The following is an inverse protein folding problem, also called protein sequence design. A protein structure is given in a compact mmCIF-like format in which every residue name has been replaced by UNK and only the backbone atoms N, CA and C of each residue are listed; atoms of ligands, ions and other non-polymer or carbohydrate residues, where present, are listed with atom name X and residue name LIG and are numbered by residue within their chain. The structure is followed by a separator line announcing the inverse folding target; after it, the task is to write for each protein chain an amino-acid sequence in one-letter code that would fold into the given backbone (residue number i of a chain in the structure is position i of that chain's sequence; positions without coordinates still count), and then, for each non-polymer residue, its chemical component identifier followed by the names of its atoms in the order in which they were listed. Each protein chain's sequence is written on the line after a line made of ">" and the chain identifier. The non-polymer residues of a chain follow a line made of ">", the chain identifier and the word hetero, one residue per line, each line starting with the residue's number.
data_IF_713527622482
#
_entry.id   IF_713527622482
#
_cell.length_a   1.000
_cell.length_b   1.000
_cell.length_c   1.000
_cell.angle_alpha   90.00
_cell.angle_beta   90.00
_cell.angle_gamma   90.00
#
_symmetry.space_group_name_H-M   'P 1'
#
loop_
_entity.id
_entity.type
_entity.pdbx_description
1 polymer ?
#
# COMPACT_ATOMS: atom_id res chain seq x y z
N UNK A 1 -1.33 24.33 -10.70
CA UNK A 1 0.02 24.10 -9.51
C UNK A 1 -0.67 23.79 -8.62
N UNK A 2 -0.46 22.01 -8.55
CA UNK A 2 -0.69 21.28 -7.51
C UNK A 2 0.16 20.71 -6.94
N UNK A 3 0.53 20.94 -5.56
CA UNK A 3 1.99 20.30 -4.97
C UNK A 3 1.93 18.93 -5.03
N UNK A 4 3.37 18.34 -5.57
CA UNK A 4 2.86 16.71 -5.26
C UNK A 4 3.01 16.14 -3.55
N UNK A 5 2.16 15.64 -3.16
CA UNK A 5 2.45 15.12 -2.13
C UNK A 5 3.10 13.69 -1.73
N UNK A 6 4.33 13.51 -0.56
CA UNK A 6 4.57 12.06 -0.36
C UNK A 6 3.83 11.40 0.39
N UNK A 7 3.18 10.47 -0.23
CA UNK A 7 2.72 9.30 0.06
C UNK A 7 3.28 8.16 0.52
N UNK A 8 3.50 7.54 1.54
CA UNK A 8 3.57 6.27 1.81
C UNK A 8 2.46 5.22 1.78
N UNK A 9 3.21 3.82 0.88
CA UNK A 9 2.41 2.81 1.07
C UNK A 9 2.69 1.99 1.85
N UNK A 10 1.90 1.40 2.69
CA UNK A 10 2.03 0.02 3.91
C UNK A 10 1.20 -1.35 3.51
N UNK A 11 2.37 -1.98 3.17
CA UNK A 11 1.80 -3.34 3.17
C UNK A 11 1.74 -4.61 3.88
N UNK A 12 0.44 -4.72 4.26
CA UNK A 12 -0.10 -5.93 5.74
C UNK A 12 -0.05 -7.43 5.14
N UNK A 13 0.82 -8.35 5.24
CA UNK A 13 1.05 -10.17 4.86
C UNK A 13 -0.25 -10.50 5.80
N UNK A 14 -0.92 -11.51 5.49
CA UNK A 14 -1.89 -12.41 6.46
C UNK A 14 -1.13 -13.67 6.55
N UNK A 15 -0.96 -14.46 7.65
CA UNK A 15 0.19 -15.57 7.85
C UNK A 15 -0.28 -16.49 6.78
N UNK A 16 0.72 -16.77 5.96
CA UNK A 16 0.38 -18.21 5.18
C UNK A 16 1.74 -19.08 5.25
N UNK A 17 1.70 -19.78 6.33
CA UNK A 17 2.30 -21.14 6.60
C UNK A 17 4.21 -20.71 6.83
N UNK A 18 4.77 -20.50 8.00
CA UNK A 18 6.29 -21.11 8.50
C UNK A 18 6.23 -20.48 9.76
N UNK A 19 5.22 -21.34 11.11
CA UNK A 19 6.32 -20.96 12.05
C UNK A 19 6.61 -19.57 12.83
N UNK A 20 6.15 -18.49 12.66
CA UNK A 20 5.74 -17.32 13.69
C UNK A 20 4.59 -16.72 13.60
N UNK A 21 3.53 -16.48 14.51
CA UNK A 21 2.59 -15.94 14.44
C UNK A 21 2.44 -14.52 14.40
N UNK A 22 3.20 -14.30 13.15
CA UNK A 22 3.12 -12.59 13.20
C UNK A 22 3.39 -11.70 12.08
N UNK A 23 2.19 -11.12 12.03
CA UNK A 23 2.11 -10.39 10.57
C UNK A 23 3.08 -9.77 9.98
N UNK A 24 4.02 -9.58 8.85
CA UNK A 24 4.82 -8.65 8.49
C UNK A 24 4.73 -7.08 7.89
N UNK A 25 4.60 -6.45 7.99
CA UNK A 25 4.17 -4.68 7.43
C UNK A 25 5.87 -4.14 6.78
N UNK A 26 5.33 -4.25 5.61
CA UNK A 26 6.28 -3.53 4.03
C UNK A 26 5.83 -2.06 4.08
N UNK A 27 6.80 -1.62 3.95
CA UNK A 27 6.81 -0.15 3.44
C UNK A 27 7.48 0.39 2.43
N UNK A 28 6.24 0.69 1.48
CA UNK A 28 6.60 1.06 0.26
C UNK A 28 6.53 2.11 -0.42
N UNK A 29 7.63 2.89 -0.79
CA UNK A 29 7.62 3.79 -1.53
C UNK A 29 7.09 3.88 -2.72
N UNK A 30 6.11 5.22 -3.12
CA UNK A 30 5.45 5.13 -4.35
C UNK A 30 5.83 6.37 -5.03
N UNK A 31 5.84 6.12 -6.80
CA UNK A 31 6.54 6.98 -7.70
C UNK A 31 6.15 8.79 -6.97
N UNK A 32 6.83 9.70 -7.66
CA UNK A 32 6.35 10.60 -7.08
C UNK A 32 5.78 11.46 -8.48
N UNK A 33 6.03 10.55 -9.84
CA UNK A 33 5.36 10.95 -10.94
C UNK A 33 5.89 9.95 -12.24
N UNK A 34 6.91 9.61 -11.93
CA UNK A 34 7.08 8.47 -12.81
C UNK A 34 6.50 7.25 -12.53
N UNK A 35 6.29 6.66 -13.32
CA UNK A 35 5.51 5.19 -13.20
C UNK A 35 6.60 4.12 -12.89
N UNK A 36 7.46 4.16 -14.43
CA UNK A 36 8.58 3.07 -14.40
C UNK A 36 9.38 3.15 -13.05
N UNK A 37 9.46 4.41 -12.03
CA UNK A 37 10.27 4.23 -11.42
C UNK A 37 9.92 3.01 -10.17
N UNK A 38 9.08 2.83 -10.01
CA UNK A 38 8.06 0.89 -9.72
C UNK A 38 9.17 0.10 -9.27
N UNK A 39 9.66 -0.64 -8.27
CA UNK A 39 10.66 -1.65 -8.61
C UNK A 39 9.83 -2.87 -8.46
N UNK A 40 10.10 -3.66 -9.21
CA UNK A 40 9.58 -5.25 -9.47
C UNK A 40 9.63 -5.61 -8.01
N UNK A 41 10.40 -5.73 -7.13
CA UNK A 41 10.40 -6.17 -5.73
C UNK A 41 8.89 -5.28 -4.84
N UNK A 42 8.72 -3.96 -5.36
CA UNK A 42 7.43 -3.49 -4.83
C UNK A 42 6.30 -3.85 -5.81
N UNK A 43 6.14 -3.95 -6.89
CA UNK A 43 4.91 -4.72 -7.70
C UNK A 43 4.40 -6.00 -6.73
N UNK A 44 5.87 -7.08 -6.85
CA UNK A 44 5.72 -8.01 -6.08
C UNK A 44 4.89 -8.62 -4.88
N UNK A 45 5.46 -7.26 -3.89
CA UNK A 45 4.99 -7.14 -2.53
C UNK A 45 3.41 -7.10 -2.89
N UNK A 46 2.92 -5.42 -3.05
CA UNK A 46 1.82 -4.77 -3.72
C UNK A 46 0.64 -5.72 -3.76
N UNK A 47 1.43 -7.13 -4.93
CA UNK A 47 0.36 -8.24 -5.03
C UNK A 47 0.03 -9.05 -3.83
N UNK A 48 1.05 -9.70 -3.00
CA UNK A 48 0.92 -10.83 -2.89
C UNK A 48 0.22 -9.95 -1.26
N UNK A 49 0.73 -9.33 -0.49
CA UNK A 49 0.04 -9.27 0.78
C UNK A 49 -1.35 -9.10 0.52
N UNK A 50 -1.78 -9.15 1.75
CA UNK A 50 -3.49 -9.76 2.15
C UNK A 50 -3.85 -7.70 1.98
N UNK A 51 -3.53 -6.86 2.65
CA UNK A 51 -4.15 -5.91 2.59
C UNK A 51 -3.10 -4.52 2.42
N UNK A 52 -3.36 -3.44 1.40
CA UNK A 52 -2.51 -2.26 1.35
C UNK A 52 -3.34 -1.28 1.90
N UNK A 53 -2.41 -0.24 2.95
CA UNK A 53 -3.02 0.57 3.65
C UNK A 53 -2.42 2.01 2.65
N UNK A 54 -3.18 2.99 2.75
CA UNK A 54 -2.36 4.01 2.29
C UNK A 54 -2.99 5.32 2.31
N UNK A 55 -2.23 6.41 2.74
CA UNK A 55 -2.98 7.68 3.43
C UNK A 55 -3.86 8.44 2.10
N UNK A 56 -3.49 8.37 1.10
CA UNK A 56 -4.48 9.17 -0.35
C UNK A 56 -4.46 7.37 -0.92
N UNK A 57 -5.85 7.04 -0.08
CA UNK A 57 -6.52 6.09 -1.32
C UNK A 57 -7.02 6.40 -2.53
N UNK A 58 -7.40 7.29 -3.29
CA UNK A 58 -7.58 7.63 -4.66
C UNK A 58 -6.13 8.05 -5.23
N UNK A 59 -5.48 8.43 -5.27
CA UNK A 59 -4.23 8.40 -5.82
C UNK A 59 -3.60 6.71 -5.67
N UNK A 60 -3.81 6.01 -4.68
CA UNK A 60 -3.01 4.46 -4.77
C UNK A 60 -3.72 3.82 -5.42
N UNK A 61 -5.21 3.90 -5.49
CA UNK A 61 -6.37 3.53 -6.47
C UNK A 61 -5.76 3.42 -8.05
N UNK A 62 -5.91 4.67 -8.48
CA UNK A 62 -4.90 4.79 -9.74
C UNK A 62 -3.65 4.06 -10.33
N UNK A 63 -2.83 4.13 -8.96
CA UNK A 63 -1.50 3.48 -9.37
C UNK A 63 -1.55 2.00 -9.38
N UNK A 64 -2.29 1.42 -8.67
CA UNK A 64 -2.93 -0.12 -8.45
C UNK A 64 -3.72 -0.68 -9.60
N UNK A 65 -4.55 0.27 -10.19
CA UNK A 65 -5.15 -0.16 -11.39
C UNK A 65 -3.84 0.27 -12.49
N UNK A 66 -2.90 0.94 -12.66
CA UNK A 66 -2.16 1.25 -13.75
C UNK A 66 -1.32 -0.34 -13.54
N UNK A 67 -0.52 -0.57 -12.78
CA UNK A 67 -0.03 -1.91 -12.65
C UNK A 67 -1.13 -3.37 -12.49
N UNK A 68 -2.32 -3.49 -12.40
CA UNK A 68 -3.09 -4.37 -12.16
C UNK A 68 -3.14 -5.13 -11.01
N UNK A 69 -2.95 -4.35 -9.63
CA UNK A 69 -3.23 -4.98 -8.18
C UNK A 69 -4.16 -4.86 -8.09
N UNK A 70 -4.74 -6.10 -7.67
CA UNK A 70 -6.46 -6.23 -7.16
C UNK A 70 -6.42 -6.36 -5.52
N UNK A 71 -5.36 -5.94 -4.95
CA UNK A 71 -5.22 -6.27 -3.56
C UNK A 71 -5.87 -5.39 -2.88
N UNK A 72 -6.98 -5.50 -1.90
CA UNK A 72 -7.86 -4.97 -0.99
C UNK A 72 -6.68 -3.27 -0.53
N UNK A 73 -7.63 -2.49 -0.62
CA UNK A 73 -7.00 -0.76 -0.52
C UNK A 73 -7.83 -0.83 0.89
N UNK A 74 -6.91 0.28 2.08
CA UNK A 74 -7.46 0.67 3.31
C UNK A 74 -6.83 1.77 3.33
N UNK A 75 -7.49 2.54 3.74
CA UNK A 75 -7.41 4.18 4.42
C UNK A 75 -6.68 3.97 5.19
N UNK A 76 -5.51 5.08 5.35
CA UNK A 76 -4.23 5.38 6.67
C UNK A 76 -5.19 5.84 7.86
N UNK A 77 -6.00 6.74 7.37
CA UNK A 77 -6.62 7.75 8.09
C UNK A 77 -8.07 7.21 8.72
N UNK A 78 -8.82 6.49 9.27
CA UNK A 78 -9.85 6.17 9.88
C UNK A 78 -9.80 5.07 10.57
N UNK A 79 -9.05 5.27 11.37
CA UNK A 79 -8.95 4.28 13.08
C UNK A 79 -8.60 5.21 14.27
N UNK A 80 -8.60 6.81 13.92
CA UNK A 80 -8.20 7.45 15.04
C UNK A 80 -9.70 7.76 15.99
N UNK A 81 -10.61 7.62 15.54
CA UNK A 81 -12.05 8.16 16.43
C UNK A 81 -12.61 6.70 16.82
N UNK A 82 -11.54 6.09 17.82
CA UNK A 82 -12.40 5.27 18.93
C UNK A 82 -12.97 6.33 20.07
N UNK A 83 -14.31 6.88 20.22
CA UNK A 83 -15.01 6.92 21.01
C UNK A 83 -14.66 7.81 21.92
N UNK A 84 -15.33 9.12 22.68
CA UNK A 84 -16.04 10.17 23.23
C UNK A 84 -16.93 9.51 23.87
#
# INVERSE_FOLDING_TARGET
>A
MQAFTEHEVCALTAPGALNSTTGSLYVVATPIGNLDDMSVRALKVLREVALIAAEDTRHSLRLMQHFGIATPLAACHEHNERDE
#
